data_IF_273345199799
#
_entry.id   IF_273345199799
#
_cell.length_a   1.000
_cell.length_b   1.000
_cell.length_c   1.000
_cell.angle_alpha   90.00
_cell.angle_beta   90.00
_cell.angle_gamma   90.00
#
_symmetry.space_group_name_H-M   'P 1'
#
loop_
_entity.id
_entity.type
_entity.pdbx_description
1 polymer ?
#
# COMPACT_ATOMS: atom_id res chain seq x y z
N UNK A 1 -30.39 6.73 20.81
CA UNK A 1 -28.61 6.69 20.18
C UNK A 1 -28.60 5.41 20.20
N UNK A 2 -28.73 4.79 18.67
CA UNK A 2 -28.26 3.21 18.30
C UNK A 2 -26.93 3.28 17.99
N UNK A 3 -26.21 2.66 18.58
CA UNK A 3 -24.43 2.46 18.91
C UNK A 3 -24.70 1.81 17.25
N UNK A 4 -23.83 2.49 16.57
CA UNK A 4 -23.05 1.57 15.27
C UNK A 4 -22.26 0.56 15.68
N UNK A 5 -22.85 -0.62 16.10
CA UNK A 5 -22.35 -1.93 16.22
C UNK A 5 -21.75 -2.30 14.78
N UNK A 6 -20.01 -1.74 13.94
CA UNK A 6 -19.73 -1.32 13.28
C UNK A 6 -19.26 -3.52 13.19
N UNK A 7 -19.14 -3.82 12.08
CA UNK A 7 -17.90 -5.04 11.97
C UNK A 7 -16.84 -5.19 12.39
N UNK A 8 -16.31 -5.78 13.38
CA UNK A 8 -15.49 -5.35 14.51
C UNK A 8 -14.38 -7.25 14.41
N UNK A 9 -13.06 -6.86 14.47
CA UNK A 9 -12.15 -8.05 14.11
C UNK A 9 -11.58 -8.49 15.71
N UNK A 10 -11.48 -9.87 15.95
CA UNK A 10 -10.78 -9.83 16.45
C UNK A 10 -9.04 -10.35 16.27
N UNK A 11 -7.92 -10.08 16.93
CA UNK A 11 -6.19 -10.45 16.92
C UNK A 11 -6.55 -12.12 15.62
N UNK A 12 -7.34 -12.85 15.80
CA UNK A 12 -7.28 -14.15 14.91
C UNK A 12 -7.50 -13.70 13.22
N UNK A 13 -8.77 -13.23 13.86
CA UNK A 13 -9.01 -12.74 12.60
C UNK A 13 -8.39 -11.65 11.37
N UNK A 14 -7.75 -11.01 12.60
CA UNK A 14 -6.87 -9.78 11.85
C UNK A 14 -5.41 -10.15 11.05
N UNK A 15 -5.02 -11.25 12.37
CA UNK A 15 -3.60 -11.72 11.98
C UNK A 15 -3.96 -12.84 11.09
N UNK A 16 -5.24 -13.64 10.83
CA UNK A 16 -5.47 -14.54 9.59
C UNK A 16 -5.61 -13.91 8.11
N UNK A 17 -6.42 -12.89 8.59
CA UNK A 17 -6.76 -11.84 6.82
C UNK A 17 -5.04 -11.31 6.60
N UNK A 18 -4.42 -10.73 7.26
CA UNK A 18 -2.77 -10.23 7.29
C UNK A 18 -1.84 -10.81 6.74
N UNK A 19 -2.38 -12.53 7.04
CA UNK A 19 -1.01 -13.53 6.50
C UNK A 19 -1.55 -13.87 5.14
N UNK A 20 -3.01 -14.01 5.06
CA UNK A 20 -3.22 -14.58 3.55
C UNK A 20 -2.86 -13.62 2.76
N UNK A 21 -3.08 -11.98 3.17
CA UNK A 21 -2.83 -10.91 2.15
C UNK A 21 -1.42 -10.42 1.99
N UNK A 22 -0.73 -10.80 3.06
CA UNK A 22 0.64 -10.44 2.82
C UNK A 22 2.12 -11.20 3.80
N UNK A 23 1.19 -12.10 3.86
CA UNK A 23 2.44 -13.17 4.67
C UNK A 23 3.58 -13.41 3.36
N UNK A 24 3.28 -13.44 2.66
CA UNK A 24 4.58 -14.05 1.25
C UNK A 24 5.02 -12.90 0.77
N UNK A 25 4.42 -11.63 0.92
CA UNK A 25 5.07 -9.95 0.27
C UNK A 25 5.73 -9.90 1.41
N UNK A 26 5.66 -10.06 2.64
CA UNK A 26 6.39 -9.77 3.68
C UNK A 26 7.62 -10.53 3.69
N UNK A 27 7.81 -11.95 3.84
CA UNK A 27 8.55 -12.89 4.18
C UNK A 27 9.65 -13.00 2.69
N UNK A 28 8.98 -12.52 1.64
CA UNK A 28 9.83 -11.92 0.07
C UNK A 28 10.64 -10.71 0.76
N UNK A 29 10.15 -9.99 1.18
CA UNK A 29 10.83 -8.49 1.39
C UNK A 29 12.32 -7.96 2.00
N UNK A 30 11.33 -9.09 3.43
CA UNK A 30 12.22 -9.62 4.66
C UNK A 30 13.42 -10.23 4.28
N UNK A 31 13.23 -11.32 3.42
CA UNK A 31 14.55 -12.04 3.04
C UNK A 31 15.34 -11.76 1.81
N UNK A 32 14.38 -10.67 1.15
CA UNK A 32 15.44 -9.50 0.12
C UNK A 32 16.63 -8.48 0.75
N UNK A 33 16.45 -8.39 2.35
CA UNK A 33 17.25 -7.43 3.35
C UNK A 33 18.76 -8.24 3.74
N UNK A 34 18.32 -9.66 3.52
CA UNK A 34 19.39 -10.65 3.90
C UNK A 34 19.98 -11.14 3.04
N UNK A 35 19.66 -10.35 1.53
CA UNK A 35 20.61 -10.96 0.42
C UNK A 35 22.02 -9.73 0.19
N UNK A 36 23.07 -10.11 -0.38
CA UNK A 36 24.04 -9.60 -0.62
C UNK A 36 23.75 -8.48 -1.89
N UNK A 37 23.22 -8.91 -2.84
CA UNK A 37 22.56 -8.06 -4.15
C UNK A 37 21.67 -7.88 -4.23
N UNK A 38 21.30 -6.38 -4.78
CA UNK A 38 19.94 -6.24 -5.48
C UNK A 38 19.12 -7.19 -6.67
N UNK A 39 18.48 -7.99 -6.31
CA UNK A 39 17.85 -8.72 -7.53
C UNK A 39 16.58 -7.45 -8.58
N UNK A 40 16.51 -7.85 -9.53
CA UNK A 40 15.48 -6.79 -10.22
C UNK A 40 14.27 -7.94 -10.27
N UNK A 41 13.69 -6.80 -9.32
CA UNK A 41 12.29 -7.51 -9.19
C UNK A 41 10.90 -6.89 -9.80
N UNK A 42 11.35 -6.22 -10.71
CA UNK A 42 10.41 -4.97 -11.81
C UNK A 42 10.33 -6.19 -13.02
N UNK A 43 9.63 -6.34 -13.61
CA UNK A 43 9.53 -7.69 -15.18
C UNK A 43 8.21 -7.19 -15.07
N UNK A 44 7.39 -7.33 -16.30
CA UNK A 44 6.19 -8.03 -17.07
C UNK A 44 5.96 -9.30 -16.26
N UNK A 45 7.05 -9.89 -16.11
CA UNK A 45 6.32 -11.28 -15.47
C UNK A 45 5.78 -10.62 -14.19
N UNK A 46 6.95 -10.30 -13.69
CA UNK A 46 6.45 -9.80 -11.89
C UNK A 46 5.45 -9.16 -12.00
N UNK A 47 5.17 -8.23 -12.65
CA UNK A 47 4.08 -7.77 -12.52
C UNK A 47 2.81 -8.55 -12.84
N UNK A 48 2.22 -8.96 -13.48
CA UNK A 48 1.44 -9.36 -13.91
C UNK A 48 1.09 -10.72 -13.05
N UNK A 49 2.07 -11.45 -12.80
CA UNK A 49 2.31 -11.98 -11.52
C UNK A 49 1.66 -11.60 -10.38
N UNK A 50 1.91 -10.15 -9.95
CA UNK A 50 1.43 -9.39 -8.78
C UNK A 50 -0.17 -9.02 -8.90
N UNK A 51 -0.60 -8.50 -9.80
CA UNK A 51 -1.70 -8.43 -10.72
C UNK A 51 -2.75 -9.77 -10.18
N UNK A 52 -1.91 -10.82 -10.39
CA UNK A 52 -2.59 -12.05 -10.49
C UNK A 52 -2.98 -12.54 -9.23
N UNK A 53 -1.59 -12.48 -8.41
CA UNK A 53 -1.89 -12.50 -7.05
C UNK A 53 -2.85 -11.65 -6.03
N UNK A 54 -2.67 -10.46 -6.29
CA UNK A 54 -3.72 -9.89 -5.86
C UNK A 54 -5.30 -9.68 -5.99
N UNK A 55 -5.68 -10.04 -7.37
CA UNK A 55 -6.91 -10.20 -8.07
C UNK A 55 -7.95 -11.99 -7.26
N UNK A 56 -6.53 -12.99 -6.61
CA UNK A 56 -6.75 -13.86 -6.33
C UNK A 56 -6.92 -13.98 -4.67
N UNK A 57 -5.70 -13.13 -4.43
CA UNK A 57 -6.23 -12.76 -2.94
C UNK A 57 -7.65 -12.34 -2.37
N UNK A 58 -8.19 -11.02 -3.37
CA UNK A 58 -9.01 -10.39 -3.25
C UNK A 58 -10.15 -11.34 -3.14
N UNK A 59 -10.43 -11.85 -4.70
CA UNK A 59 -11.54 -13.20 -4.71
C UNK A 59 -11.66 -14.10 -3.73
N UNK A 60 -10.24 -14.01 -2.38
CA UNK A 60 -10.52 -15.09 -1.56
C UNK A 60 -11.23 -14.45 -0.63
N UNK A 61 -10.31 -13.35 0.23
CA UNK A 61 -10.73 -12.46 1.11
C UNK A 61 -12.12 -11.51 1.16
N UNK A 62 -12.28 -10.94 0.04
CA UNK A 62 -13.54 -10.12 -0.25
C UNK A 62 -15.00 -10.47 0.33
N UNK A 63 -15.00 -11.75 0.18
CA UNK A 63 -16.04 -12.85 0.58
C UNK A 63 -16.24 -13.05 2.23
N UNK A 64 -14.90 -13.30 2.18
CA UNK A 64 -15.08 -13.26 4.03
C UNK A 64 -15.26 -12.70 4.99
N UNK A 65 -14.63 -10.84 4.34
CA UNK A 65 -15.22 -10.20 5.15
C UNK A 65 -16.26 -9.45 4.66
N UNK A 66 -17.15 -9.76 4.03
CA UNK A 66 -18.36 -9.51 3.71
C UNK A 66 -19.30 -10.54 4.42
N UNK A 67 -19.05 -11.83 4.80
CA UNK A 67 -19.74 -12.61 5.73
C UNK A 67 -19.38 -11.87 7.11
N UNK A 68 -18.56 -11.55 7.54
CA UNK A 68 -17.95 -11.00 8.86
C UNK A 68 -18.70 -9.63 8.80
N UNK A 69 -19.11 -9.37 7.98
CA UNK A 69 -19.91 -8.05 8.09
C UNK A 69 -18.75 -6.42 7.75
N UNK A 70 -17.86 -6.87 7.47
CA UNK A 70 -17.20 -6.23 6.84
C UNK A 70 -17.92 -5.70 5.30
N UNK A 71 -18.82 -4.07 5.12
CA UNK A 71 -19.40 -3.83 4.12
C UNK A 71 -18.53 -2.95 3.59
N UNK A 72 -18.23 -2.76 2.04
CA UNK A 72 -17.42 -1.74 1.95
C UNK A 72 -17.59 -0.07 2.24
N UNK A 73 -18.87 0.34 2.90
CA UNK A 73 -19.22 1.29 3.41
C UNK A 73 -18.14 1.42 4.91
N UNK A 74 -18.29 0.20 5.54
CA UNK A 74 -17.13 0.53 6.40
C UNK A 74 -15.75 0.46 6.25
N UNK A 75 -15.82 -0.13 5.13
CA UNK A 75 -14.08 0.10 4.87
C UNK A 75 -13.80 1.72 4.30
N UNK A 76 -14.65 2.39 3.96
CA UNK A 76 -14.94 3.65 3.32
C UNK A 76 -14.81 3.92 2.00
N UNK A 77 -14.81 2.72 1.39
CA UNK A 77 -15.57 2.95 -0.35
C UNK A 77 -16.73 3.03 -0.67
N UNK A 78 -16.64 4.51 -0.37
CA UNK A 78 -17.88 5.03 -1.25
C UNK A 78 -17.15 6.29 -1.91
N UNK A 79 -17.15 6.03 -3.11
CA UNK A 79 -17.26 6.94 -4.09
C UNK A 79 -17.83 8.52 -3.89
N UNK A 80 -16.96 9.60 -4.49
CA UNK A 80 -17.38 10.89 -4.59
C UNK A 80 -16.54 11.59 -5.60
N UNK A 81 -17.16 12.26 -6.47
CA UNK A 81 -15.86 13.20 -7.52
C UNK A 81 -15.15 13.89 -6.62
N UNK A 82 -15.92 14.39 -5.27
CA UNK A 82 -14.52 15.40 -4.68
C UNK A 82 -13.38 14.23 -4.02
N UNK A 83 -13.20 13.17 -4.40
CA UNK A 83 -12.01 12.10 -4.14
C UNK A 83 -11.06 12.53 -4.97
N UNK A 84 -11.13 12.97 -6.05
CA UNK A 84 -10.56 12.76 -6.69
C UNK A 84 -8.94 14.13 -6.71
N UNK A 85 -10.23 15.39 -6.38
CA UNK A 85 -9.53 16.53 -6.06
C UNK A 85 -8.34 16.08 -4.82
N UNK A 86 -8.92 15.29 -3.69
CA UNK A 86 -8.55 15.05 -2.27
C UNK A 86 -7.38 14.14 -2.83
N UNK A 87 -7.13 13.02 -3.63
CA UNK A 87 -6.43 11.88 -4.33
C UNK A 87 -4.88 12.85 -5.00
N UNK A 88 -5.96 13.91 -5.52
CA UNK A 88 -4.45 14.67 -6.16
C UNK A 88 -3.82 15.71 -5.17
N UNK A 89 -4.35 16.40 -3.87
CA UNK A 89 -3.76 16.87 -3.07
C UNK A 89 -2.72 15.77 -1.99
N UNK A 90 -3.04 14.71 -1.98
CA UNK A 90 -2.65 13.54 -1.51
C UNK A 90 -1.24 13.20 -1.52
N UNK A 91 -1.22 12.94 -3.34
CA UNK A 91 -0.35 12.65 -3.95
C UNK A 91 0.36 13.98 -4.02
N UNK A 92 0.39 14.91 -4.20
CA UNK A 92 1.61 16.21 -4.42
C UNK A 92 2.24 16.56 -2.68
N UNK A 93 1.53 15.96 -1.36
CA UNK A 93 1.67 15.86 -0.36
C UNK A 93 2.73 15.09 -0.48
N UNK A 94 2.58 13.64 -0.84
CA UNK A 94 3.43 12.91 -0.65
C UNK A 94 4.49 12.81 -1.41
N UNK A 95 4.51 13.18 -2.61
CA UNK A 95 5.68 13.74 -3.23
C UNK A 95 6.81 14.47 -2.60
N UNK A 96 6.03 15.85 -2.07
CA UNK A 96 6.66 16.84 -2.01
C UNK A 96 7.57 16.63 -0.71
N UNK A 97 7.12 15.28 0.65
CA UNK A 97 7.56 14.82 1.55
C UNK A 97 8.70 14.20 1.35
N UNK A 98 8.20 12.98 0.31
CA UNK A 98 9.48 12.04 -0.07
C UNK A 98 9.81 12.94 -0.98
N UNK A 99 10.39 13.82 -1.55
CA UNK A 99 11.28 14.51 -2.15
C UNK A 99 12.49 14.86 -1.71
N UNK A 100 12.81 15.41 -0.61
CA UNK A 100 13.76 15.25 0.04
C UNK A 100 14.79 14.23 0.23
N UNK A 101 13.98 12.26 0.51
CA UNK A 101 14.89 11.54 0.78
C UNK A 101 15.47 11.46 -0.47
N UNK A 102 14.74 11.78 -2.04
CA UNK A 102 15.14 11.50 -3.37
C UNK A 102 16.78 12.33 -3.54
N UNK A 103 16.96 13.63 -2.96
CA UNK A 103 17.66 14.70 -2.61
C UNK A 103 18.86 13.97 -1.86
N UNK A 104 18.91 13.26 -0.38
CA UNK A 104 19.63 12.11 -0.14
C UNK A 104 20.26 11.49 -0.67
N UNK A 105 19.80 10.98 -1.65
CA UNK A 105 20.05 9.60 -2.01
C UNK A 105 21.25 10.03 -3.03
N UNK A 106 21.03 11.14 -3.72
CA UNK A 106 22.48 12.20 -4.22
C UNK A 106 23.31 12.45 -3.76
N UNK A 107 23.24 13.61 -2.95
CA UNK A 107 24.19 13.57 -1.70
C UNK A 107 25.04 12.64 -0.92
N UNK A 108 24.25 11.30 -1.41
CA UNK A 108 25.58 10.49 -0.40
C UNK A 108 26.22 9.82 -1.77
N UNK A 109 26.18 10.63 -2.92
CA UNK A 109 27.12 9.79 -4.16
C UNK A 109 26.16 8.98 -5.18
N UNK A 110 25.06 8.82 -5.04
CA UNK A 110 24.66 7.82 -5.36
C UNK A 110 23.94 8.65 -6.89
N UNK A 111 24.84 8.61 -8.09
CA UNK A 111 24.09 9.25 -9.24
C UNK A 111 22.81 8.51 -9.52
N UNK A 112 22.33 6.67 -9.15
CA UNK A 112 21.18 5.99 -9.85
C UNK A 112 20.87 6.55 -9.14
N UNK A 113 19.07 6.50 -9.66
CA UNK A 113 17.84 6.20 -8.95
C UNK A 113 18.22 4.72 -8.34
N UNK A 114 18.18 4.27 -6.70
CA UNK A 114 18.16 3.07 -6.22
C UNK A 114 16.90 2.03 -7.14
N UNK A 115 15.76 2.74 -7.37
CA UNK A 115 15.04 1.57 -8.30
C UNK A 115 15.21 1.56 -9.66
N UNK A 116 16.54 2.20 -9.73
CA UNK A 116 17.11 1.53 -11.42
C UNK A 116 17.54 0.03 -11.74
N UNK A 117 18.35 -0.40 -10.44
CA UNK A 117 19.01 -1.75 -10.56
C UNK A 117 17.58 -2.91 -10.02
N UNK A 118 16.30 -2.26 -9.75
CA UNK A 118 15.77 -3.22 -9.59
C UNK A 118 14.50 -3.89 -10.90
N UNK A 119 14.42 -2.97 -11.77
CA UNK A 119 13.64 -2.82 -12.94
C UNK A 119 14.56 -3.85 -13.74
N UNK A 120 14.22 -4.78 -14.58
CA UNK A 120 14.39 -5.53 -15.90
C UNK A 120 14.60 -5.30 -17.00
N UNK A 121 14.81 -4.60 -17.24
CA UNK A 121 14.58 -3.96 -18.56
C UNK A 121 13.31 -2.38 -18.97
N UNK A 122 12.90 -2.95 -20.35
CA UNK A 122 12.03 -2.55 -20.34
C UNK A 122 10.15 -2.64 -19.82
N UNK A 123 8.97 -2.67 -19.42
CA UNK A 123 7.94 -2.52 -18.94
C UNK A 123 7.17 -2.54 -19.96
N UNK A 124 5.97 -3.19 -19.98
CA UNK A 124 5.13 -2.94 -20.96
C UNK A 124 4.55 -2.04 -20.72
N UNK A 125 3.68 -1.04 -20.68
CA UNK A 125 2.49 0.19 -20.46
C UNK A 125 1.38 -0.72 -20.35
N UNK A 126 0.59 -1.62 -20.85
CA UNK A 126 0.01 -2.33 -20.23
C UNK A 126 0.29 -3.16 -18.68
N UNK A 127 1.20 -3.83 -18.83
CA UNK A 127 1.30 -4.18 -17.02
C UNK A 127 1.52 -3.26 -15.94
N UNK A 128 2.35 -2.06 -16.27
CA UNK A 128 2.24 -0.73 -16.07
C UNK A 128 0.41 -0.11 -15.75
N UNK A 129 0.18 0.01 -16.41
CA UNK A 129 -1.57 0.37 -16.10
C UNK A 129 -2.24 -0.86 -15.04
N UNK A 130 -1.73 -1.93 -15.32
CA UNK A 130 -2.71 -3.00 -14.72
C UNK A 130 -2.16 -3.16 -13.51
N UNK A 131 -0.73 -2.86 -12.95
CA UNK A 131 -0.42 -2.60 -11.50
C UNK A 131 -0.64 -2.01 -10.80
N UNK A 132 -0.93 -0.75 -11.38
CA UNK A 132 -0.77 0.96 -11.18
C UNK A 132 -2.39 1.12 -10.72
N UNK A 133 -3.55 0.12 -11.17
CA UNK A 133 -4.70 0.30 -11.13
C UNK A 133 -5.08 -0.94 -9.64
N UNK A 134 -4.74 -2.16 -9.84
CA UNK A 134 -4.98 -3.30 -8.80
C UNK A 134 -4.31 -3.15 -7.71
N UNK A 135 -3.02 -2.70 -7.63
CA UNK A 135 -2.34 -2.78 -6.38
C UNK A 135 -2.65 -2.09 -5.08
N UNK A 136 -2.80 -0.57 -5.62
CA UNK A 136 -3.46 0.37 -4.81
C UNK A 136 -5.10 0.05 -3.84
N UNK A 137 -5.89 -0.48 -4.93
CA UNK A 137 -6.91 -0.97 -4.28
C UNK A 137 -6.54 -2.39 -3.26
N UNK A 138 -5.79 -3.30 -3.74
CA UNK A 138 -5.53 -4.45 -3.11
C UNK A 138 -4.99 -4.10 -1.53
N UNK A 139 -3.86 -2.81 -1.74
CA UNK A 139 -3.34 -2.46 -0.74
C UNK A 139 -4.00 -1.50 -0.01
N UNK A 140 -4.33 -0.46 -0.48
CA UNK A 140 -5.61 0.27 1.02
C UNK A 140 -6.55 -0.57 1.20
N UNK A 141 -7.37 -1.55 0.73
CA UNK A 141 -8.65 -1.81 1.13
C UNK A 141 -7.78 -2.87 2.59
N UNK A 142 -7.05 -3.69 2.58
CA UNK A 142 -6.38 -4.37 3.57
C UNK A 142 -5.26 -3.76 4.53
N UNK A 143 -4.63 -3.01 4.63
CA UNK A 143 -3.94 -2.36 5.16
C UNK A 143 -4.41 -0.98 5.91
N UNK A 144 -5.42 0.17 5.17
CA UNK A 144 -5.79 1.45 5.73
C UNK A 144 -7.30 1.05 5.91
N UNK A 145 -7.83 0.03 4.86
CA UNK A 145 -8.88 -0.01 4.99
C UNK A 145 -9.80 -0.83 6.04
N UNK A 146 -9.24 -1.80 6.43
CA UNK A 146 -9.19 -3.38 7.31
C UNK A 146 -8.86 -2.89 8.84
N UNK A 147 -7.17 -3.27 8.01
CA UNK A 147 -6.58 -3.14 9.77
C UNK A 147 -6.54 -1.80 10.57
N UNK A 148 -6.98 -0.63 10.13
CA UNK A 148 -7.16 0.50 10.93
C UNK A 148 -8.24 0.31 11.43
N UNK A 149 -9.76 0.06 10.69
CA UNK A 149 -10.68 0.10 11.46
C UNK A 149 -10.92 -1.17 12.59
N UNK A 150 -10.07 -1.88 12.23
CA UNK A 150 -10.36 -3.34 13.49
C UNK A 150 -9.80 -3.25 14.55
N UNK A 151 -8.57 -2.05 14.87
CA UNK A 151 -7.54 -1.75 15.69
C UNK A 151 -8.45 -0.25 16.25
N UNK A 152 -8.34 0.57 15.75
CA UNK A 152 -9.01 1.68 15.89
C UNK A 152 -9.63 2.10 17.18
N UNK A 153 -11.16 0.77 17.07
CA UNK A 153 -11.76 1.28 17.96
C UNK A 153 -11.29 0.52 18.95
N UNK A 154 -10.26 -0.32 19.47
CA UNK A 154 -10.21 -0.86 20.94
C UNK A 154 -8.59 -0.44 21.21
N UNK A 155 -8.06 0.23 20.28
CA UNK A 155 -6.76 0.65 21.08
C UNK A 155 -5.99 2.47 20.59
N UNK A 156 -7.11 2.97 19.59
CA UNK A 156 -6.93 4.07 19.45
C UNK A 156 -6.71 4.30 18.35
N UNK A 157 -6.60 5.44 17.17
CA UNK A 157 -6.12 6.17 16.06
C UNK A 157 -4.67 5.88 15.85
N UNK A 158 -4.34 6.09 16.97
CA UNK A 158 -2.35 6.14 16.64
C UNK A 158 -2.22 5.03 16.32
N UNK A 159 -2.55 4.18 17.60
CA UNK A 159 -1.51 2.44 17.62
C UNK A 159 -1.76 2.09 16.45
N UNK A 160 -3.53 1.93 15.50
CA UNK A 160 -4.19 1.35 14.89
C UNK A 160 -3.53 1.72 13.29
N UNK A 161 -2.85 3.43 12.99
CA UNK A 161 -2.25 4.08 12.16
C UNK A 161 -0.97 3.35 12.34
N UNK A 162 -0.32 3.61 13.30
CA UNK A 162 1.40 2.86 13.67
C UNK A 162 1.57 1.42 12.95
N UNK A 163 0.15 0.45 13.90
CA UNK A 163 0.53 -0.98 13.25
C UNK A 163 0.39 -0.94 11.54
N UNK A 164 -0.69 -0.65 11.01
CA UNK A 164 -1.19 -0.19 9.07
C UNK A 164 0.31 0.16 8.61
N UNK A 165 1.05 0.90 9.32
CA UNK A 165 1.82 1.48 8.55
C UNK A 165 3.36 0.57 8.79
N UNK A 166 3.39 0.10 10.01
CA UNK A 166 4.51 -0.98 10.23
C UNK A 166 4.25 -2.10 9.00
N UNK A 167 3.33 -2.76 9.07
CA UNK A 167 2.61 -3.37 7.87
C UNK A 167 2.96 -3.38 6.35
N UNK A 168 2.77 -2.11 6.58
CA UNK A 168 3.01 -1.83 4.73
C UNK A 168 4.22 -1.64 4.65
N UNK A 169 5.37 -0.68 5.86
CA UNK A 169 6.83 -0.86 5.59
C UNK A 169 7.44 -2.35 5.53
N UNK A 170 7.03 -3.27 6.13
CA UNK A 170 7.69 -4.28 6.02
C UNK A 170 7.63 -5.89 4.87
N UNK A 171 6.66 -5.40 4.16
CA UNK A 171 6.39 -5.66 2.60
C UNK A 171 7.43 -5.20 1.53
N UNK A 172 7.43 -3.95 2.19
CA UNK A 172 8.26 -2.81 1.21
C UNK A 172 10.14 -2.88 1.57
N UNK A 173 10.30 -3.55 2.79
CA UNK A 173 11.84 -3.66 2.80
C UNK A 173 13.10 -3.76 1.58
N UNK A 174 12.44 -4.28 1.16
CA UNK A 174 12.97 -4.48 0.05
C UNK A 174 13.62 -3.59 -1.29
N UNK A 175 12.95 -2.26 -1.05
CA UNK A 175 13.31 -1.52 -1.89
C UNK A 175 14.70 -0.51 -0.95
N UNK A 176 15.44 -1.22 -0.30
CA UNK A 176 16.73 -0.87 0.90
C UNK A 176 15.65 0.68 1.19
N UNK A 177 17.01 1.19 2.52
CA UNK A 177 16.64 2.15 3.65
C UNK A 177 16.13 3.17 3.33
N UNK A 178 16.32 3.64 2.34
CA UNK A 178 15.73 5.24 1.51
C UNK A 178 14.31 4.87 1.04
N UNK A 179 14.03 4.13 0.25
CA UNK A 179 12.57 3.26 -0.16
C UNK A 179 11.98 2.69 0.79
N UNK A 180 12.27 2.12 2.18
CA UNK A 180 11.42 1.76 3.23
C UNK A 180 11.40 2.91 4.13
N UNK A 181 11.72 4.51 4.61
CA UNK A 181 11.53 5.37 4.63
C UNK A 181 10.36 6.19 4.13
N UNK A 182 10.62 6.12 2.70
CA UNK A 182 9.63 7.24 1.50
C UNK A 182 8.23 5.86 2.05
N UNK A 183 8.32 4.90 2.26
CA UNK A 183 6.77 4.10 2.40
C UNK A 183 6.61 4.59 3.35
N UNK A 184 7.15 4.50 4.47
CA UNK A 184 7.00 4.43 5.95
C UNK A 184 6.19 5.85 5.93
N UNK A 185 6.71 6.89 5.24
CA UNK A 185 6.03 8.32 5.51
C UNK A 185 4.91 8.24 4.68
N UNK A 186 4.49 7.62 3.02
CA UNK A 186 3.54 7.88 2.60
C UNK A 186 2.31 7.15 3.22
N UNK A 187 2.59 5.95 3.86
CA UNK A 187 1.97 5.22 4.97
C UNK A 187 1.32 6.01 5.94
N UNK A 188 1.68 6.32 6.47
CA UNK A 188 1.47 7.65 7.57
C UNK A 188 0.83 8.97 7.09
N UNK A 189 0.79 9.17 6.32
CA UNK A 189 0.06 10.49 5.15
C UNK A 189 -1.16 9.74 4.93
N UNK A 190 -1.46 8.47 4.07
CA UNK A 190 -2.64 8.03 3.50
C UNK A 190 -3.31 7.22 5.10
N UNK A 191 -2.66 6.86 5.77
CA UNK A 191 -3.49 6.19 6.98
C UNK A 191 -3.78 7.05 7.93
N UNK A 192 -3.41 8.24 8.01
CA UNK A 192 -4.02 9.06 9.11
C UNK A 192 -5.25 10.17 7.83
N UNK A 193 -4.48 10.04 6.96
CA UNK A 193 -5.82 10.55 6.10
C UNK A 193 -7.24 9.58 6.43
N UNK A 194 -7.36 8.15 6.06
CA UNK A 194 -7.93 7.17 6.11
C UNK A 194 -8.52 6.92 7.44
N UNK A 195 -7.63 7.04 8.44
CA UNK A 195 -8.21 7.41 10.03
C UNK A 195 -9.38 8.50 10.26
N UNK A 196 -8.89 9.93 9.90
CA UNK A 196 -9.45 10.82 10.08
C UNK A 196 -10.54 11.04 9.21
N UNK A 197 -11.02 11.03 8.09
CA UNK A 197 -11.58 11.27 7.14
C UNK A 197 -12.63 10.12 7.00
N UNK A 198 -12.20 8.60 6.96
CA UNK A 198 -13.40 7.29 6.98
C UNK A 198 -13.29 7.15 5.30
N UNK A 199 -12.67 7.69 4.37
CA UNK A 199 -12.51 8.01 2.88
C UNK A 199 -11.56 6.87 2.39
N UNK A 200 -11.67 6.12 1.51
CA UNK A 200 -11.13 5.11 1.44
C UNK A 200 -10.04 5.66 -0.13
N UNK A 201 -10.74 5.90 -1.02
CA UNK A 201 -11.09 6.47 -2.56
C UNK A 201 -9.88 7.66 -2.70
N UNK A 202 -9.41 8.88 -1.94
CA UNK A 202 -8.37 9.62 -1.96
C UNK A 202 -7.29 8.72 -1.86
N UNK A 203 -6.92 8.03 -0.74
CA UNK A 203 -5.48 6.86 -0.85
C UNK A 203 -5.17 6.64 -1.98
N UNK A 204 -6.44 5.48 -2.30
CA UNK A 204 -6.39 4.57 -3.27
C UNK A 204 -5.48 5.53 -4.67
N UNK A 205 -6.60 6.59 -5.07
CA UNK A 205 -6.22 7.26 -6.21
C UNK A 205 -4.63 7.94 -5.82
N UNK A 206 -4.10 8.19 -5.09
CA UNK A 206 -3.24 8.95 -4.93
C UNK A 206 -1.86 7.90 -4.66
N UNK A 207 -2.14 6.58 -4.16
CA UNK A 207 -1.31 5.59 -4.08
C UNK A 207 -1.10 5.13 -5.81
N UNK A 208 -2.03 4.80 -6.46
CA UNK A 208 -2.29 4.32 -7.76
C UNK A 208 -1.11 5.28 -8.54
N UNK A 209 -1.60 6.32 -8.62
CA UNK A 209 -0.69 7.86 -9.49
C UNK A 209 1.02 7.44 -8.88
N UNK A 210 1.08 7.12 -7.54
CA UNK A 210 2.39 7.39 -7.26
C UNK A 210 3.16 5.93 -8.30
N UNK A 211 2.41 4.72 -7.85
CA UNK A 211 2.56 3.74 -8.84
C UNK A 211 3.07 3.39 -10.24
N UNK A 212 1.74 4.34 -10.98
CA UNK A 212 2.19 4.81 -12.50
C UNK A 212 3.22 5.38 -12.65
N UNK A 213 3.54 6.98 -11.86
CA UNK A 213 4.46 8.06 -12.27
C UNK A 213 5.84 7.73 -12.21
N UNK A 214 5.99 6.51 -10.80
CA UNK A 214 7.49 5.73 -10.81
C UNK A 214 7.63 4.77 -11.33
N UNK A 215 6.63 3.62 -12.34
CA UNK A 215 6.44 2.67 -13.07
C UNK A 215 6.75 3.09 -14.35
N UNK A 216 6.14 4.02 -15.03
CA UNK A 216 6.13 4.53 -16.41
C UNK A 216 7.69 5.37 -16.82
N UNK A 217 8.37 5.82 -15.71
CA UNK A 217 9.97 6.30 -15.96
C UNK A 217 10.56 5.04 -17.35
N UNK A 218 9.93 4.14 -16.40
CA UNK A 218 10.49 2.45 -17.30
C UNK A 218 9.82 1.70 -18.09
N UNK A 219 8.57 2.66 -19.00
CA UNK A 219 8.29 1.91 -20.33
C UNK A 219 9.06 2.30 -21.68
#
# INVERSE_FOLDING_TARGET
MQEREGASAGWGELLLVVTIAFGLLIWSSVSAVARDAVEPVFSDASLWGMVFYELLVLAILLPVLWFRGWRPQSLGLQWQLRDLAAGLGLLAVCLLVTYPLTLLNWSLGSNTNPFDAMVAGQLSITAVLAISLINPIFEEVFVCGYVIRALEPRHGRAFAVNVSVALRTSYHLYQGPIGAISILVIGLILGWWVARRGRLWPAILAHGALDLLGLMVYT
#
